data_IF_919729149242
#
_entry.id   IF_919729149242
#
_cell.length_a   1.000
_cell.length_b   1.000
_cell.length_c   1.000
_cell.angle_alpha   90.00
_cell.angle_beta   90.00
_cell.angle_gamma   90.00
#
_symmetry.space_group_name_H-M   'P 1'
#
loop_
_entity.id
_entity.type
_entity.pdbx_description
1 polymer ?
#
# COMPACT_ATOMS: atom_id res chain seq x y z
N UNK A 1 8.71 8.41 -17.36
CA UNK A 1 10.22 8.89 -17.33
C UNK A 1 10.48 9.36 -18.52
N UNK A 2 10.09 8.41 -19.87
CA UNK A 2 9.69 8.90 -21.39
C UNK A 2 8.75 10.40 -21.49
N UNK A 3 7.95 10.30 -21.19
CA UNK A 3 7.36 11.83 -20.69
C UNK A 3 7.97 12.85 -19.77
N UNK A 4 8.26 12.61 -19.39
CA UNK A 4 9.34 13.87 -18.47
C UNK A 4 10.19 14.44 -19.17
N UNK A 5 10.92 13.27 -19.83
CA UNK A 5 11.92 13.51 -20.81
C UNK A 5 11.09 14.64 -22.09
N UNK A 6 10.05 14.04 -22.34
CA UNK A 6 9.05 14.75 -23.56
C UNK A 6 9.10 16.15 -23.36
N UNK A 7 8.89 16.25 -22.14
CA UNK A 7 8.23 17.99 -21.59
C UNK A 7 9.60 18.93 -21.40
N UNK A 8 10.58 18.25 -20.52
CA UNK A 8 12.11 18.56 -19.79
C UNK A 8 12.75 18.69 -21.06
N UNK A 9 13.36 17.72 -21.47
CA UNK A 9 14.17 17.66 -22.27
C UNK A 9 15.42 16.95 -21.71
N UNK A 10 16.74 17.65 -21.69
CA UNK A 10 17.99 16.65 -20.68
C UNK A 10 17.35 16.64 -19.18
N UNK A 11 17.71 15.59 -18.76
CA UNK A 11 17.63 15.33 -17.45
C UNK A 11 19.15 15.19 -16.63
N UNK A 12 19.62 16.15 -15.64
CA UNK A 12 20.79 15.29 -14.85
C UNK A 12 20.70 14.11 -14.01
N UNK A 13 20.78 13.01 -14.50
CA UNK A 13 20.51 12.15 -13.80
C UNK A 13 22.36 11.05 -14.35
N UNK A 14 23.50 11.29 -13.97
CA UNK A 14 24.67 10.74 -14.28
C UNK A 14 24.87 9.50 -13.52
N UNK A 15 24.03 9.03 -12.65
CA UNK A 15 24.47 8.11 -11.58
C UNK A 15 23.78 7.04 -12.75
N UNK A 16 22.49 7.41 -12.89
CA UNK A 16 21.17 6.42 -13.74
C UNK A 16 21.96 6.22 -14.93
N UNK A 17 21.81 7.57 -15.66
CA UNK A 17 22.64 6.92 -17.00
C UNK A 17 23.76 6.10 -17.03
N UNK A 18 24.78 6.10 -16.53
CA UNK A 18 26.26 4.97 -15.73
C UNK A 18 25.61 3.64 -15.52
N UNK A 19 24.55 3.91 -15.05
CA UNK A 19 24.28 2.25 -14.46
C UNK A 19 23.10 1.60 -15.93
N UNK A 20 22.68 2.44 -16.65
CA UNK A 20 22.26 1.89 -17.99
C UNK A 20 20.78 1.98 -18.14
N UNK A 21 19.91 3.38 -17.34
CA UNK A 21 18.92 3.22 -17.66
C UNK A 21 18.61 4.27 -19.06
N UNK A 22 19.35 4.83 -19.54
CA UNK A 22 18.70 5.25 -21.32
C UNK A 22 18.87 3.83 -22.28
N UNK A 23 19.52 2.94 -21.64
CA UNK A 23 19.41 1.73 -22.25
C UNK A 23 17.95 1.02 -22.31
N UNK A 24 17.80 1.25 -21.30
CA UNK A 24 16.50 0.41 -20.90
C UNK A 24 15.12 1.21 -21.50
N UNK A 25 15.18 2.58 -21.50
CA UNK A 25 14.41 3.46 -21.89
C UNK A 25 15.41 4.59 -22.69
N UNK A 26 15.89 4.36 -24.11
CA UNK A 26 16.06 5.71 -24.79
C UNK A 26 14.72 6.91 -25.03
N UNK A 27 15.69 7.84 -25.01
CA UNK A 27 15.25 8.83 -25.16
C UNK A 27 15.60 9.95 -26.31
N UNK A 28 14.73 10.93 -26.95
CA UNK A 28 15.62 11.78 -28.19
C UNK A 28 16.23 12.82 -28.08
N UNK A 29 16.55 13.09 -26.78
CA UNK A 29 17.39 14.27 -25.81
C UNK A 29 18.72 13.60 -25.30
N UNK A 30 19.30 12.44 -24.66
CA UNK A 30 19.89 11.61 -24.01
C UNK A 30 20.50 10.80 -24.88
N UNK A 31 21.76 10.40 -24.96
CA UNK A 31 22.44 9.41 -25.43
C UNK A 31 22.41 7.96 -24.19
N UNK A 32 22.24 7.20 -24.89
CA UNK A 32 22.54 5.70 -24.17
C UNK A 32 24.26 5.95 -23.79
N UNK A 33 24.27 5.08 -22.33
CA UNK A 33 25.59 4.37 -22.04
C UNK A 33 25.98 3.47 -22.46
N UNK A 34 27.40 3.50 -23.35
CA UNK A 34 28.04 2.24 -23.86
C UNK A 34 28.80 1.73 -23.32
N UNK A 35 29.30 1.85 -22.28
CA UNK A 35 29.80 0.85 -21.03
C UNK A 35 28.87 0.95 -19.52
N UNK A 36 27.91 0.75 -19.63
CA UNK A 36 27.04 0.48 -18.01
C UNK A 36 27.87 -0.43 -17.10
N UNK A 37 28.08 0.02 -15.78
CA UNK A 37 28.59 0.10 -15.14
C UNK A 37 27.94 -1.02 -14.06
N UNK A 38 26.58 -1.39 -14.59
CA UNK A 38 25.16 -2.56 -13.70
C UNK A 38 24.89 -3.36 -15.18
N UNK A 39 24.29 -4.38 -14.43
CA UNK A 39 23.20 -5.53 -15.21
C UNK A 39 22.04 -4.58 -15.35
N UNK A 40 21.40 -4.68 -16.76
CA UNK A 40 19.76 -4.37 -16.77
C UNK A 40 19.02 -5.05 -17.41
N UNK A 41 17.95 -5.33 -17.13
CA UNK A 41 16.88 -5.65 -17.93
C UNK A 41 15.65 -5.64 -17.91
N UNK A 42 14.73 -5.94 -18.23
CA UNK A 42 13.02 -5.88 -18.46
C UNK A 42 12.55 -7.14 -18.75
N UNK A 43 12.20 -7.25 -16.93
CA UNK A 43 10.71 -7.94 -16.81
C UNK A 43 9.35 -8.25 -17.15
N UNK A 44 8.78 -8.94 -17.66
CA UNK A 44 7.35 -9.07 -17.99
C UNK A 44 6.53 -9.32 -16.78
N UNK A 45 5.83 -8.77 -16.47
CA UNK A 45 4.67 -9.31 -15.20
C UNK A 45 4.01 -9.97 -15.78
N UNK A 46 3.92 -11.61 -15.01
CA UNK A 46 3.21 -12.84 -15.54
C UNK A 46 1.76 -13.06 -14.41
N UNK A 47 1.86 -12.58 -13.51
CA UNK A 47 0.98 -12.31 -12.10
C UNK A 47 -0.70 -11.62 -12.96
N UNK A 48 -1.25 -11.95 -12.66
CA UNK A 48 -2.72 -11.64 -12.73
C UNK A 48 -3.21 -10.27 -11.80
N UNK A 49 -2.74 -10.19 -11.04
CA UNK A 49 -3.13 -8.95 -9.96
C UNK A 49 -2.39 -7.51 -10.69
N UNK A 50 -2.84 -6.67 -10.26
CA UNK A 50 -2.41 -5.21 -10.75
C UNK A 50 -2.30 -4.29 -9.48
N UNK A 51 -1.98 -4.80 -8.15
CA UNK A 51 -2.05 -3.82 -6.95
C UNK A 51 -0.30 -4.62 -5.89
N UNK A 52 -0.18 -3.56 -5.27
CA UNK A 52 1.12 -3.45 -4.44
C UNK A 52 1.85 -4.74 -4.11
N UNK A 53 0.71 -5.75 -3.94
CA UNK A 53 1.25 -7.02 -3.25
C UNK A 53 1.82 -7.86 -4.44
N UNK A 54 0.92 -8.19 -5.39
CA UNK A 54 0.87 -8.69 -6.76
C UNK A 54 2.93 -8.76 -7.10
N UNK A 55 2.92 -7.50 -7.28
CA UNK A 55 4.20 -6.59 -7.51
C UNK A 55 4.93 -7.20 -7.03
N UNK A 56 5.25 -7.22 -5.40
CA UNK A 56 6.18 -7.70 -4.72
C UNK A 56 6.43 -9.21 -4.53
N UNK A 57 5.32 -9.70 -4.54
CA UNK A 57 5.33 -11.28 -4.42
C UNK A 57 5.91 -11.49 -5.47
N UNK A 58 5.53 -11.45 -6.71
CA UNK A 58 6.16 -11.65 -8.21
C UNK A 58 7.76 -11.27 -8.20
N UNK A 59 7.99 -10.06 -7.87
CA UNK A 59 9.34 -10.18 -8.09
C UNK A 59 10.41 -11.04 -6.68
N UNK A 60 9.67 -11.44 -5.69
CA UNK A 60 10.50 -12.43 -5.32
C UNK A 60 10.11 -13.73 -5.93
N UNK A 61 9.29 -14.28 -6.16
CA UNK A 61 9.19 -15.29 -6.93
C UNK A 61 7.67 -16.23 -6.68
N UNK A 62 6.90 -15.34 -6.40
CA UNK A 62 5.69 -15.83 -5.87
C UNK A 62 4.50 -15.72 -7.68
N UNK A 63 4.14 -16.15 -8.38
CA UNK A 63 3.43 -15.90 -9.41
C UNK A 63 2.02 -15.92 -8.65
N UNK A 64 0.87 -14.67 -8.75
CA UNK A 64 -0.39 -14.39 -8.29
C UNK A 64 -1.54 -14.98 -9.48
N UNK A 65 -1.95 -16.13 -9.42
CA UNK A 65 -3.10 -16.15 -10.69
C UNK A 65 -4.31 -15.67 -10.39
N UNK A 66 -4.91 -15.69 -9.40
CA UNK A 66 -6.33 -15.17 -8.71
C UNK A 66 -5.92 -13.97 -8.02
N UNK A 67 -5.96 -12.76 -8.83
CA UNK A 67 -5.98 -11.41 -8.46
C UNK A 67 -6.85 -11.17 -6.66
N UNK A 68 -6.20 -10.49 -5.73
CA UNK A 68 -6.52 -10.16 -5.07
C UNK A 68 -7.88 -9.19 -4.90
N UNK A 69 -9.27 -8.95 -4.28
CA UNK A 69 -10.14 -8.52 -4.43
C UNK A 69 -9.90 -6.85 -4.03
N UNK A 70 -10.74 -6.16 -4.69
CA UNK A 70 -10.70 -4.95 -4.68
C UNK A 70 -12.31 -4.34 -4.62
N UNK A 71 -12.43 -3.16 -3.47
CA UNK A 71 -13.97 -2.69 -3.50
C UNK A 71 -14.26 -1.35 -3.84
N UNK A 72 -13.26 -1.16 -5.42
CA UNK A 72 -13.16 0.14 -5.43
C UNK A 72 -14.72 0.96 -5.70
N UNK A 73 -15.51 -0.07 -6.44
CA UNK A 73 -16.41 0.75 -6.89
C UNK A 73 -17.58 0.57 -5.98
N UNK A 74 -17.88 0.10 -4.85
CA UNK A 74 -19.09 -0.29 -4.32
C UNK A 74 -18.48 0.34 -2.95
N UNK A 75 -17.18 0.08 -2.19
CA UNK A 75 -16.86 -0.12 -1.10
C UNK A 75 -16.74 -1.35 -0.29
N UNK A 76 -16.95 -1.54 0.49
CA UNK A 76 -16.89 -2.83 1.19
C UNK A 76 -18.41 -3.39 1.49
N UNK A 77 -18.08 -4.54 1.55
CA UNK A 77 -19.84 -5.34 1.50
C UNK A 77 -20.27 -5.07 2.59
N UNK A 78 -21.65 -4.47 3.34
CA UNK A 78 -22.57 -4.39 4.33
C UNK A 78 -22.15 -5.38 5.40
N UNK A 79 -22.21 -6.80 5.12
CA UNK A 79 -21.80 -8.13 6.27
C UNK A 79 -20.89 -7.22 7.01
N UNK A 80 -19.72 -7.60 6.19
CA UNK A 80 -18.03 -7.05 6.45
C UNK A 80 -17.86 -6.03 7.51
N UNK A 81 -18.85 -4.84 6.89
CA UNK A 81 -18.51 -3.52 7.93
C UNK A 81 -19.40 -3.92 8.80
N UNK A 82 -20.66 -4.39 9.25
CA UNK A 82 -21.44 -4.97 10.16
C UNK A 82 -20.46 -5.33 11.05
N UNK A 83 -19.90 -6.33 11.08
CA UNK A 83 -18.96 -7.60 11.73
C UNK A 83 -18.06 -6.82 12.26
N UNK A 84 -17.20 -5.95 11.31
CA UNK A 84 -16.28 -4.85 12.21
C UNK A 84 -16.53 -3.56 12.95
N UNK A 85 -17.83 -3.36 13.08
CA UNK A 85 -18.71 -2.52 14.10
C UNK A 85 -18.90 -2.98 14.92
N UNK A 86 -19.49 -4.43 15.25
CA UNK A 86 -19.74 -5.20 16.30
C UNK A 86 -18.76 -4.93 17.39
N UNK A 87 -17.58 -5.79 16.30
CA UNK A 87 -15.68 -6.03 17.04
C UNK A 87 -15.50 -5.03 17.87
N UNK A 88 -15.13 -4.12 17.13
CA UNK A 88 -14.56 -2.94 17.20
C UNK A 88 -15.52 -1.69 18.45
N UNK A 89 -16.68 -2.20 18.76
CA UNK A 89 -17.76 -0.88 19.34
C UNK A 89 -17.81 0.06 18.85
N UNK A 90 -17.65 0.29 17.37
CA UNK A 90 -17.65 2.06 16.96
C UNK A 90 -18.29 1.65 15.30
N UNK A 91 -18.86 2.43 15.43
CA UNK A 91 -20.16 3.28 13.84
C UNK A 91 -18.64 3.09 12.74
N UNK A 92 -18.88 2.63 11.82
CA UNK A 92 -18.16 3.24 10.41
C UNK A 92 -18.44 3.98 9.35
N UNK A 93 -17.95 5.24 9.32
CA UNK A 93 -17.65 6.14 8.06
C UNK A 93 -17.06 5.94 7.09
N UNK A 94 -17.55 6.56 5.79
CA UNK A 94 -16.66 6.43 4.87
C UNK A 94 -17.11 5.26 3.92
N UNK A 95 -16.64 4.35 3.99
CA UNK A 95 -16.69 2.96 3.42
C UNK A 95 -16.68 3.37 1.81
N UNK A 96 -15.65 3.90 0.93
CA UNK A 96 -15.94 4.35 -0.15
C UNK A 96 -14.53 4.34 -0.86
N UNK A 97 -14.40 4.34 -1.88
CA UNK A 97 -12.98 4.82 -2.73
C UNK A 97 -12.63 6.42 -2.48
N UNK A 98 -11.29 6.19 -1.95
CA UNK A 98 -10.93 7.83 -1.65
C UNK A 98 -9.76 8.21 -1.59
N UNK A 99 -8.93 9.33 -1.76
CA UNK A 99 -7.92 9.64 -1.54
C UNK A 99 -8.15 10.00 0.15
N UNK A 100 -6.43 9.52 0.70
CA UNK A 100 -6.69 9.85 2.56
C UNK A 100 -7.00 10.90 2.80
N UNK A 101 -6.17 11.89 2.35
CA UNK A 101 -6.22 13.64 2.71
C UNK A 101 -8.03 14.07 2.54
N UNK A 102 -8.49 13.92 1.08
CA UNK A 102 -9.44 14.37 0.79
C UNK A 102 -10.96 13.51 1.94
N UNK A 103 -10.69 12.39 2.54
CA UNK A 103 -11.69 11.21 3.33
C UNK A 103 -11.58 11.90 4.41
N UNK A 104 -10.47 12.85 5.05
CA UNK A 104 -9.97 13.32 5.96
C UNK A 104 -10.57 14.67 6.41
N UNK A 105 -10.58 15.27 4.97
CA UNK A 105 -11.10 16.71 5.20
C UNK A 105 -12.48 16.38 5.23
N UNK A 106 -13.29 15.82 4.70
CA UNK A 106 -14.97 15.21 4.72
C UNK A 106 -14.85 14.88 5.67
N UNK A 107 -14.92 13.97 6.57
CA UNK A 107 -15.27 13.13 7.62
C UNK A 107 -14.13 13.45 8.87
N UNK A 108 -13.44 13.48 9.17
CA UNK A 108 -12.69 14.22 10.21
C UNK A 108 -13.30 14.63 11.37
N UNK A 109 -14.12 15.65 11.22
CA UNK A 109 -14.70 16.71 11.98
C UNK A 109 -15.94 15.34 12.97
N UNK A 110 -16.59 14.85 11.53
CA UNK A 110 -17.66 14.24 12.36
C UNK A 110 -17.24 12.70 13.28
N UNK A 111 -15.52 12.24 12.66
CA UNK A 111 -14.86 10.99 13.42
C UNK A 111 -14.68 11.08 14.79
N UNK A 112 -14.15 12.39 15.14
CA UNK A 112 -13.55 13.44 16.08
C UNK A 112 -14.74 13.31 17.28
N UNK A 113 -16.17 14.04 16.61
CA UNK A 113 -17.47 13.76 17.52
C UNK A 113 -18.13 13.08 18.06
N UNK A 114 -18.45 11.81 16.75
CA UNK A 114 -19.35 10.87 17.21
C UNK A 114 -18.37 9.45 17.60
N UNK A 115 -16.99 9.80 17.43
CA UNK A 115 -15.83 8.33 18.22
C UNK A 115 -16.05 7.71 16.72
N UNK A 116 -16.20 7.97 15.98
CA UNK A 116 -16.88 6.75 14.66
C UNK A 116 -15.70 6.44 14.15
N UNK A 117 -15.53 5.19 12.99
CA UNK A 117 -13.97 4.79 12.46
C UNK A 117 -14.39 5.21 10.76
N UNK A 118 -13.51 6.16 10.45
CA UNK A 118 -13.52 6.53 9.22
C UNK A 118 -12.93 4.74 8.23
N UNK A 119 -13.28 4.28 7.73
CA UNK A 119 -12.87 3.12 6.61
C UNK A 119 -13.03 3.93 5.27
N UNK A 120 -11.95 3.20 4.35
CA UNK A 120 -12.14 3.43 2.99
C UNK A 120 -11.22 2.80 2.00
N UNK A 121 -11.06 2.38 0.47
CA UNK A 121 -10.52 2.05 0.30
C UNK A 121 -9.37 2.81 -1.09
N UNK A 122 -8.88 2.55 -2.10
CA UNK A 122 -8.22 2.99 -2.79
C UNK A 122 -8.24 1.94 -4.21
N UNK A 123 -7.33 2.46 -5.03
CA UNK A 123 -7.41 1.42 -6.30
C UNK A 123 -6.41 0.11 -6.34
N UNK A 124 -5.77 0.05 -4.75
CA UNK A 124 -5.32 -1.03 -4.85
C UNK A 124 -6.63 -1.68 -3.72
N UNK A 125 -5.96 -3.42 -3.60
CA UNK A 125 -6.48 -4.63 -2.44
C UNK A 125 -6.15 -4.20 -1.15
N UNK A 126 -6.76 -3.11 -0.35
CA UNK A 126 -6.73 -2.70 0.66
C UNK A 126 -7.99 -2.19 1.25
N UNK A 127 -7.70 -2.29 2.53
CA UNK A 127 -8.63 -1.74 3.51
C UNK A 127 -8.03 -0.39 4.22
N UNK A 128 -8.16 0.81 4.64
CA UNK A 128 -7.64 1.58 5.23
C UNK A 128 -8.40 2.56 6.22
N UNK A 129 -7.90 2.61 7.37
CA UNK A 129 -9.16 2.83 8.55
C UNK A 129 -8.37 3.76 9.27
N UNK A 130 -8.41 4.92 9.66
CA UNK A 130 -8.01 6.34 10.16
C UNK A 130 -8.48 6.83 11.48
N UNK A 131 -8.01 6.99 12.43
CA UNK A 131 -8.44 7.50 13.23
C UNK A 131 -7.37 8.64 14.19
N UNK A 132 -8.38 9.73 14.34
CA UNK A 132 -7.52 10.75 15.47
C UNK A 132 -6.70 10.33 16.55
N UNK A 133 -5.35 10.78 16.72
CA UNK A 133 -4.74 9.90 17.76
C UNK A 133 -5.01 10.81 19.12
N UNK A 134 -5.68 11.70 19.50
CA UNK A 134 -6.13 12.44 20.77
C UNK A 134 -7.59 11.95 20.86
N UNK A 135 -8.68 11.37 20.35
CA UNK A 135 -9.79 10.78 20.45
C UNK A 135 -9.87 9.72 20.34
N UNK A 136 -9.15 8.94 19.01
CA UNK A 136 -9.76 7.95 18.75
C UNK A 136 -8.42 7.00 19.79
N UNK A 137 -7.36 7.05 19.90
CA UNK A 137 -6.01 6.49 20.28
C UNK A 137 -5.69 5.67 19.61
N UNK A 138 -4.49 5.41 19.28
CA UNK A 138 -3.51 4.57 18.54
C UNK A 138 -3.63 3.07 19.16
N UNK A 139 -4.05 2.38 20.24
CA UNK A 139 -4.19 1.30 20.26
C UNK A 139 -5.59 0.73 19.90
N UNK A 140 -6.29 1.82 20.13
CA UNK A 140 -8.21 1.12 19.39
C UNK A 140 -7.75 1.13 17.88
N UNK A 141 -7.01 1.99 17.30
CA UNK A 141 -6.69 2.17 15.92
C UNK A 141 -5.97 0.73 15.56
N UNK A 142 -4.82 0.34 15.98
CA UNK A 142 -4.25 -0.63 16.20
C UNK A 142 -5.06 -2.21 16.00
N UNK A 143 -5.98 -2.15 17.45
CA UNK A 143 -6.92 -3.03 17.71
C UNK A 143 -7.91 -3.34 16.50
N UNK A 144 -8.30 -2.22 16.10
CA UNK A 144 -9.12 -2.22 14.96
C UNK A 144 -9.62 -2.82 13.63
N UNK A 145 -7.86 -2.69 13.64
CA UNK A 145 -7.04 -2.94 11.83
C UNK A 145 -6.67 -4.79 12.32
N UNK A 146 -6.17 -5.05 13.56
CA UNK A 146 -6.26 -6.58 13.69
C UNK A 146 -7.45 -7.00 13.44
N UNK A 147 -8.67 -6.78 13.97
CA UNK A 147 -9.84 -7.26 13.77
C UNK A 147 -10.16 -7.24 12.35
N UNK A 148 -9.95 -6.01 11.29
CA UNK A 148 -10.53 -6.04 10.13
C UNK A 148 -9.44 -7.23 9.37
N UNK A 149 -8.10 -7.10 9.49
CA UNK A 149 -6.99 -8.49 9.81
C UNK A 149 -7.85 -9.41 9.06
N UNK A 150 -8.24 -9.77 10.62
CA UNK A 150 -9.00 -11.26 11.22
C UNK A 150 -10.11 -11.73 9.82
N UNK A 151 -11.08 -10.28 9.81
CA UNK A 151 -12.05 -10.67 8.97
C UNK A 151 -11.98 -10.94 7.89
N UNK A 152 -10.84 -9.95 7.28
CA UNK A 152 -10.70 -10.56 5.57
C UNK A 152 -9.50 -10.91 5.56
N UNK A 153 -10.02 -11.99 6.45
CA UNK A 153 -8.94 -13.58 5.97
C UNK A 153 -10.12 -14.34 5.21
N UNK A 154 -11.47 -13.84 5.73
CA UNK A 154 -12.58 -15.37 4.37
C UNK A 154 -12.24 -14.65 3.29
N UNK A 155 -12.59 -15.82 2.16
CA UNK A 155 -12.02 -15.38 1.26
C UNK A 155 -12.95 -14.81 -0.05
N UNK A 156 -14.04 -14.26 0.50
CA UNK A 156 -15.00 -13.40 -0.25
C UNK A 156 -14.96 -11.60 0.57
N UNK A 157 -13.90 -11.61 1.43
CA UNK A 157 -13.55 -10.40 1.87
C UNK A 157 -12.04 -10.03 2.15
N UNK A 158 -11.13 -10.96 1.20
CA UNK A 158 -9.89 -10.96 1.55
C UNK A 158 -9.08 -9.65 0.47
N UNK A 159 -8.60 -8.77 1.32
CA UNK A 159 -8.07 -7.92 0.41
C UNK A 159 -6.58 -8.33 1.22
N UNK A 160 -5.33 -7.57 0.23
CA UNK A 160 -3.72 -7.69 0.47
C UNK A 160 -3.53 -7.12 1.86
N UNK A 161 -3.73 -5.87 1.99
CA UNK A 161 -3.25 -5.30 3.03
C UNK A 161 -4.90 -4.22 3.79
N UNK A 162 -4.51 -4.28 5.12
CA UNK A 162 -5.05 -3.73 6.09
C UNK A 162 -4.42 -2.41 7.02
N UNK A 163 -4.61 -0.85 6.37
CA UNK A 163 -3.53 0.17 6.89
C UNK A 163 -4.03 0.24 7.70
N UNK A 164 -3.38 0.63 8.95
CA UNK A 164 -3.72 1.80 9.98
C UNK A 164 -3.55 3.40 9.75
N UNK A 165 -3.61 4.18 9.67
CA UNK A 165 -4.00 5.87 8.95
C UNK A 165 -4.21 6.47 10.64
N UNK A 166 -3.14 6.97 11.17
CA UNK A 166 -3.63 7.77 12.40
C UNK A 166 -2.86 9.44 12.01
N UNK A 167 -4.08 10.12 12.17
CA UNK A 167 -3.96 11.68 12.02
C UNK A 167 -3.71 12.42 13.20
N UNK A 168 -3.81 13.54 12.94
CA UNK A 168 -3.81 14.55 14.34
C UNK A 168 -4.64 15.75 13.36
N UNK A 169 -5.50 16.61 14.27
CA UNK A 169 -5.79 17.88 14.29
C UNK A 169 -7.49 18.13 14.92
N UNK A 170 -7.78 18.96 14.75
CA UNK A 170 -9.07 19.26 15.10
C UNK A 170 -10.69 19.64 14.42
N UNK A 171 -9.81 20.46 13.10
CA UNK A 171 -11.02 20.46 12.35
C UNK A 171 -10.26 20.62 10.79
N UNK A 172 -11.52 20.51 9.86
CA UNK A 172 -11.32 20.71 8.26
C UNK A 172 -9.60 21.41 8.30
N UNK A 173 -8.76 21.23 7.15
CA UNK A 173 -7.30 22.03 6.79
C UNK A 173 -6.49 21.54 7.88
N UNK A 174 -7.09 21.22 8.78
CA UNK A 174 -5.36 21.10 9.85
C UNK A 174 -5.39 19.45 10.12
N UNK A 175 -6.01 18.76 9.41
CA UNK A 175 -5.82 17.36 10.04
C UNK A 175 -4.51 16.85 8.83
N UNK A 176 -3.55 16.23 9.38
CA UNK A 176 -1.90 15.92 9.11
C UNK A 176 -1.82 14.45 9.88
N UNK A 177 -1.53 13.66 8.62
CA UNK A 177 -1.28 12.22 8.93
C UNK A 177 -0.02 11.66 10.09
N UNK A 178 -0.15 11.24 10.78
CA UNK A 178 1.31 11.24 11.45
C UNK A 178 2.29 9.80 11.15
N UNK A 179 3.63 9.56 11.13
CA UNK A 179 4.12 8.63 11.15
C UNK A 179 3.94 7.60 11.76
N UNK A 180 3.33 7.15 12.52
CA UNK A 180 2.40 6.19 13.26
C UNK A 180 1.70 5.15 12.69
N UNK A 181 1.73 5.63 11.16
CA UNK A 181 1.04 4.36 10.15
C UNK A 181 1.65 3.10 10.49
N UNK A 182 0.95 1.92 10.46
CA UNK A 182 0.67 0.29 10.26
C UNK A 182 0.05 -0.43 9.04
N UNK A 183 0.77 -1.36 8.15
CA UNK A 183 0.49 -1.87 7.57
C UNK A 183 0.20 -3.76 8.16
N UNK A 184 -0.91 -4.15 8.18
CA UNK A 184 -0.99 -5.43 8.17
C UNK A 184 -1.70 -6.01 6.92
N UNK A 185 -0.11 -6.73 6.16
CA UNK A 185 -0.02 -7.44 5.05
C UNK A 185 -0.66 -8.63 5.11
N UNK A 186 -1.37 -9.35 3.94
CA UNK A 186 -0.91 -10.57 3.86
C UNK A 186 0.30 -11.10 3.95
N UNK A 187 0.85 -12.49 4.84
CA UNK A 187 1.90 -12.83 4.92
C UNK A 187 1.89 -13.74 3.09
N UNK A 188 2.95 -14.00 2.45
CA UNK A 188 3.85 -14.46 1.30
C UNK A 188 2.84 -16.07 1.39
N UNK A 189 2.39 -17.00 0.35
CA UNK A 189 1.43 -17.99 0.50
C UNK A 189 2.58 -19.17 0.03
N UNK A 190 4.07 -18.83 -0.24
CA UNK A 190 4.80 -19.37 0.20
C UNK A 190 6.20 -19.16 0.15
N UNK A 191 7.36 -19.65 0.11
CA UNK A 191 8.65 -19.44 0.37
C UNK A 191 8.93 -18.21 -0.65
N UNK A 192 9.65 -17.67 -0.22
CA UNK A 192 10.05 -15.94 -1.48
C UNK A 192 11.57 -16.65 -1.46
N UNK A 193 12.55 -15.71 -2.50
CA UNK A 193 13.48 -15.30 -2.51
C UNK A 193 14.39 -14.64 -1.57
N UNK A 194 13.51 -13.98 -0.86
CA UNK A 194 14.15 -13.84 0.75
C UNK A 194 14.35 -15.03 2.07
N UNK A 195 13.26 -15.56 2.12
CA UNK A 195 13.70 -17.04 2.65
C UNK A 195 14.78 -17.40 2.41
N UNK A 196 14.64 -17.93 0.46
CA UNK A 196 15.94 -18.76 0.35
C UNK A 196 17.10 -17.93 0.75
N UNK A 197 17.26 -16.69 0.46
CA UNK A 197 18.78 -16.27 0.56
C UNK A 197 18.92 -16.44 2.27
N UNK A 198 18.02 -16.06 3.30
CA UNK A 198 18.20 -16.27 4.93
C UNK A 198 18.84 -17.84 5.33
N UNK A 199 17.53 -19.19 4.67
CA UNK A 199 18.20 -20.24 4.84
C UNK A 199 19.72 -20.68 4.46
N UNK A 200 20.20 -20.19 3.20
CA UNK A 200 21.49 -19.95 3.03
C UNK A 200 22.38 -19.46 3.96
N UNK A 201 21.90 -18.60 4.90
CA UNK A 201 23.15 -17.96 6.12
C UNK A 201 23.52 -16.73 5.46
N UNK A 202 22.34 -15.83 4.68
CA UNK A 202 22.75 -13.99 4.23
C UNK A 202 21.73 -13.39 4.76
N UNK A 203 22.43 -12.08 5.67
CA UNK A 203 22.04 -11.22 6.18
C UNK A 203 20.63 -10.62 5.33
N UNK A 204 19.53 -10.83 5.42
CA UNK A 204 18.39 -10.24 4.51
C UNK A 204 17.75 -8.57 5.16
N UNK A 205 18.40 -7.80 5.00
CA UNK A 205 17.95 -6.33 5.18
C UNK A 205 16.89 -5.57 4.73
N UNK A 206 15.75 -5.05 5.00
CA UNK A 206 14.42 -4.30 4.29
C UNK A 206 14.64 -3.23 4.74
N UNK A 207 14.54 -2.37 3.72
CA UNK A 207 14.49 -0.89 3.52
C UNK A 207 13.38 -0.75 3.05
N UNK A 208 12.29 0.11 3.72
CA UNK A 208 11.10 1.16 3.49
C UNK A 208 9.80 -0.24 3.72
N UNK A 209 9.00 -0.38 2.44
CA UNK A 209 7.93 -0.88 2.63
C UNK A 209 7.79 -2.69 2.26
N UNK A 210 9.32 -2.96 2.36
CA UNK A 210 9.77 -4.49 1.66
C UNK A 210 9.40 -5.36 3.26
N UNK A 211 9.46 -4.75 4.24
CA UNK A 211 9.39 -5.60 5.35
C UNK A 211 8.22 -6.15 5.98
N UNK A 212 6.97 -4.73 5.22
CA UNK A 212 5.31 -5.09 5.84
C UNK A 212 5.09 -6.17 4.52
N UNK A 213 5.50 -6.36 3.06
CA UNK A 213 4.79 -7.18 2.25
C UNK A 213 5.64 -8.41 1.86
N UNK A 214 6.68 -8.38 2.69
CA UNK A 214 7.89 -9.64 2.52
C UNK A 214 7.93 -10.81 3.49
N UNK A 215 8.38 -9.71 4.62
CA UNK A 215 8.73 -10.63 5.98
C UNK A 215 7.43 -10.55 7.23
#
# INVERSE_FOLDING_TARGET
FGHICDIVGTLNIPNLKKLGLLNLHPTKEMEEEKHPIAYYTRLKETSNGKDTMTGHWEMMGLKIEKPFLTFTDTGFPPELIHELEERCGKKVIGNKCASGTQILDELGEEEIKNGSMIVYTSADSVMQICGNEETFDLKNLYRCCEIARELTMKNEWKVGRIIARPYVGKKKGEFVRTSNRRDYALKPFSRTALNALKDEGFDVISVGKINDCLL
#
